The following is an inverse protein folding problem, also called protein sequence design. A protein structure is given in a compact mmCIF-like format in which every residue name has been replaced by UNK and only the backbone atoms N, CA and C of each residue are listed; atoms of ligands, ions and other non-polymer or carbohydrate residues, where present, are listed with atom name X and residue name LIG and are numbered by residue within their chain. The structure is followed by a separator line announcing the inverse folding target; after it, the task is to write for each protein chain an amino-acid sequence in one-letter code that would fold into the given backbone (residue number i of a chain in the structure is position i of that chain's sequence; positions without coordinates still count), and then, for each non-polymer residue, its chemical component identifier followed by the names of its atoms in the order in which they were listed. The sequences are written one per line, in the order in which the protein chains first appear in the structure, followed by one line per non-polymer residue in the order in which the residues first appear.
data_IF_162874797358
#
_entry.id   IF_162874797358
#
_cell.length_a   1.000
_cell.length_b   1.000
_cell.length_c   1.000
_cell.angle_alpha   90.00
_cell.angle_beta   90.00
_cell.angle_gamma   90.00
#
_symmetry.space_group_name_H-M   'P 1'
#
loop_
_entity.id
_entity.type
_entity.pdbx_description
1 polymer ?
#
# COMPACT_ATOMS: atom_id res chain seq x y z
N UNK A 1 -9.34 -7.63 -16.02
CA UNK A 1 -8.47 -8.81 -15.07
C UNK A 1 -8.37 -8.77 -13.42
N UNK A 2 -8.17 -9.29 -12.65
CA UNK A 2 -8.24 -8.96 -11.21
C UNK A 2 -7.22 -10.67 -10.86
N UNK A 3 -6.11 -10.68 -10.13
CA UNK A 3 -5.70 -11.49 -9.06
C UNK A 3 -6.11 -11.72 -7.40
N UNK A 4 -6.75 -12.81 -7.06
CA UNK A 4 -7.10 -12.91 -5.84
C UNK A 4 -6.79 -14.08 -5.19
N UNK A 5 -6.76 -13.78 -3.83
CA UNK A 5 -5.98 -14.22 -2.58
C UNK A 5 -6.72 -14.48 -1.34
N UNK A 6 -6.37 -15.23 -0.67
CA UNK A 6 -6.37 -15.04 0.90
C UNK A 6 -5.71 -14.91 1.98
N UNK A 7 -6.26 -14.58 3.26
CA UNK A 7 -5.04 -14.85 4.71
C UNK A 7 -6.33 -14.21 5.56
N UNK A 8 -6.07 -15.16 6.55
CA UNK A 8 -6.29 -14.99 7.94
C UNK A 8 -7.93 -14.54 8.02
N UNK A 9 -8.87 -14.80 7.25
CA UNK A 9 -10.52 -14.88 7.40
C UNK A 9 -10.30 -13.97 6.11
N UNK A 10 -10.00 -13.08 5.79
CA UNK A 10 -9.65 -11.87 4.58
C UNK A 10 -9.93 -12.48 2.80
N UNK A 11 -10.16 -11.80 1.86
CA UNK A 11 -9.94 -11.63 0.79
C UNK A 11 -9.26 -10.64 0.74
N UNK A 12 -7.94 -10.98 -0.78
CA UNK A 12 -7.91 -9.63 -1.37
C UNK A 12 -7.66 -9.70 -2.64
N UNK A 13 -7.85 -8.85 -3.30
CA UNK A 13 -8.17 -8.55 -4.96
C UNK A 13 -6.90 -7.39 -5.68
N UNK A 14 -6.04 -8.10 -6.28
CA UNK A 14 -4.97 -6.98 -6.85
C UNK A 14 -5.55 -6.40 -8.12
N UNK A 15 -5.68 -4.92 -7.97
CA UNK A 15 -6.06 -4.51 -9.68
C UNK A 15 -5.15 -3.79 -10.41
N UNK A 16 -5.03 -4.38 -11.27
CA UNK A 16 -3.74 -4.28 -12.05
C UNK A 16 -4.26 -3.16 -13.33
N UNK A 17 -5.00 -2.18 -12.95
CA UNK A 17 -5.44 -0.55 -13.15
C UNK A 17 -4.68 0.69 -12.49
N UNK A 18 -3.73 1.25 -13.01
CA UNK A 18 -3.27 2.39 -12.48
C UNK A 18 -4.52 3.31 -12.28
N UNK A 19 -4.75 3.85 -11.04
CA UNK A 19 -5.36 5.19 -10.64
C UNK A 19 -4.66 5.92 -9.49
N UNK A 20 -4.77 7.06 -9.30
CA UNK A 20 -4.59 8.22 -8.03
C UNK A 20 -5.50 7.16 -6.92
N UNK A 21 -4.69 7.84 -5.80
CA UNK A 21 -4.76 7.24 -4.71
C UNK A 21 -6.45 6.83 -4.30
N UNK A 22 -6.95 8.06 -4.55
CA UNK A 22 -8.60 8.76 -4.04
C UNK A 22 -9.63 7.84 -5.33
N UNK A 23 -9.43 7.42 -6.43
CA UNK A 23 -9.89 7.16 -7.40
C UNK A 23 -9.68 5.37 -7.05
N UNK A 24 -8.45 5.00 -6.68
CA UNK A 24 -8.23 3.53 -5.98
C UNK A 24 -9.16 3.52 -4.73
N UNK A 25 -9.42 4.14 -3.92
CA UNK A 25 -10.05 3.95 -2.83
C UNK A 25 -11.59 3.87 -3.03
N UNK A 26 -12.48 4.91 -3.81
CA UNK A 26 -13.37 4.47 -3.94
C UNK A 26 -13.83 3.81 -5.14
N UNK A 27 -12.86 3.32 -6.31
CA UNK A 27 -12.91 1.82 -6.91
C UNK A 27 -13.13 0.45 -6.13
N UNK A 28 -12.33 0.83 -4.75
CA UNK A 28 -12.62 -0.07 -3.67
C UNK A 28 -14.06 -0.75 -3.16
N UNK A 29 -14.23 0.21 -2.55
CA UNK A 29 -15.43 0.42 -2.42
C UNK A 29 -16.71 0.30 -3.08
N UNK A 30 -16.29 0.54 -4.41
CA UNK A 30 -17.57 0.58 -5.19
C UNK A 30 -17.26 -1.13 -5.35
N UNK A 31 -16.56 -1.74 -5.29
CA UNK A 31 -16.39 -3.36 -5.11
C UNK A 31 -16.99 -3.60 -4.34
N UNK A 32 -17.46 -3.32 -3.05
CA UNK A 32 -18.02 -3.76 -1.56
C UNK A 32 -16.31 -3.97 -0.70
N UNK A 33 -15.46 -3.40 -0.86
CA UNK A 33 -14.34 -3.73 -0.34
C UNK A 33 -13.81 -2.47 0.25
N UNK A 34 -12.36 -2.36 0.64
CA UNK A 34 -11.57 -1.24 0.86
C UNK A 34 -9.95 -1.10 0.39
N UNK A 35 -9.52 -0.44 0.26
CA UNK A 35 -7.81 -0.14 0.38
C UNK A 35 -7.15 -1.04 1.38
N UNK A 36 -6.54 -2.09 0.92
CA UNK A 36 -6.02 -2.92 2.25
C UNK A 36 -5.34 -2.67 3.34
N UNK A 37 -5.98 -2.94 4.48
CA UNK A 37 -5.19 -2.51 5.44
C UNK A 37 -4.54 -3.59 6.19
N UNK A 38 -3.02 -3.28 6.85
CA UNK A 38 -2.17 -4.44 7.49
C UNK A 38 -1.64 -4.21 8.76
N UNK A 39 -2.33 -5.28 9.26
CA UNK A 39 -2.29 -5.17 10.79
C UNK A 39 -1.48 -6.36 11.22
N UNK A 40 -0.36 -7.41 11.03
CA UNK A 40 0.40 -7.50 10.99
C UNK A 40 1.60 -8.59 10.75
N UNK A 41 3.09 -8.41 10.65
CA UNK A 41 3.55 -8.55 10.03
C UNK A 41 3.69 -9.96 9.07
N UNK A 42 2.92 -10.70 9.51
CA UNK A 42 2.44 -11.96 8.84
C UNK A 42 1.49 -11.94 8.02
N UNK A 43 0.98 -10.84 7.78
CA UNK A 43 0.06 -10.34 7.53
C UNK A 43 0.38 -9.64 5.62
N UNK A 44 1.27 -9.18 6.52
CA UNK A 44 2.49 -8.07 4.88
C UNK A 44 3.26 -8.99 4.27
N UNK A 45 3.50 -10.10 5.31
CA UNK A 45 4.54 -11.14 4.46
C UNK A 45 3.70 -11.81 3.26
N UNK A 46 2.36 -12.10 3.79
CA UNK A 46 1.69 -13.17 2.96
C UNK A 46 1.05 -12.06 1.79
N UNK A 47 0.86 -11.02 2.21
CA UNK A 47 0.49 -10.24 0.55
C UNK A 47 1.46 -9.74 -0.23
N UNK A 48 2.64 -9.73 0.26
CA UNK A 48 4.03 -9.35 -0.75
C UNK A 48 4.33 -10.47 -1.08
N UNK A 49 4.47 -11.99 -0.63
CA UNK A 49 4.55 -13.29 -1.16
C UNK A 49 3.50 -13.72 -2.29
N UNK A 50 2.22 -13.33 -2.28
CA UNK A 50 0.95 -13.68 -3.25
C UNK A 50 1.22 -12.41 -4.59
N UNK A 51 1.54 -11.37 -4.22
CA UNK A 51 1.44 -10.35 -5.59
C UNK A 51 2.48 -10.17 -6.05
N UNK A 52 3.51 -10.80 -4.96
CA UNK A 52 5.34 -11.09 -6.10
C UNK A 52 5.00 -12.24 -7.07
N UNK A 53 4.54 -13.04 -6.64
CA UNK A 53 3.98 -14.67 -7.49
C UNK A 53 3.61 -14.34 -8.47
N UNK A 54 3.16 -13.08 -8.62
CA UNK A 54 2.12 -12.70 -9.67
C UNK A 54 3.17 -12.06 -11.47
N UNK A 55 4.36 -11.79 -11.03
CA UNK A 55 5.51 -11.45 -11.90
C UNK A 55 4.71 -10.26 -12.45
N UNK A 56 4.26 -9.22 -12.32
CA UNK A 56 3.70 -8.56 -12.84
C UNK A 56 4.32 -7.18 -12.77
N UNK A 57 4.43 -6.10 -14.15
CA UNK A 57 5.40 -5.09 -13.72
C UNK A 57 4.51 -3.77 -13.25
N UNK A 58 4.96 -4.14 -12.01
CA UNK A 58 3.99 -2.49 -11.53
C UNK A 58 4.39 -1.18 -11.45
N UNK A 59 3.81 0.16 -11.71
CA UNK A 59 4.16 0.85 -12.09
C UNK A 59 4.92 2.04 -10.75
N UNK A 60 5.85 2.59 -11.30
CA UNK A 60 6.55 3.29 -10.42
C UNK A 60 6.02 4.61 -10.02
N UNK A 61 6.72 5.37 -9.00
CA UNK A 61 6.37 6.52 -8.52
C UNK A 61 7.88 7.20 -8.77
N UNK A 62 8.09 8.37 -9.18
CA UNK A 62 9.21 8.88 -9.26
C UNK A 62 9.41 9.69 -8.06
N UNK A 63 8.89 9.99 -7.08
CA UNK A 63 8.79 10.73 -5.86
C UNK A 63 9.11 10.03 -4.51
N UNK A 64 8.79 8.30 -5.17
CA UNK A 64 9.26 7.19 -4.27
C UNK A 64 10.65 6.07 -4.48
N UNK A 65 11.66 7.73 -4.87
CA UNK A 65 12.69 7.06 -5.21
C UNK A 65 12.77 5.88 -6.92
N UNK A 66 11.47 5.91 -7.77
CA UNK A 66 11.39 5.33 -8.76
C UNK A 66 11.31 4.03 -8.93
N UNK A 67 10.98 3.36 -7.22
CA UNK A 67 10.67 2.09 -7.30
C UNK A 67 9.12 1.92 -7.88
N UNK A 68 8.91 0.46 -7.74
CA UNK A 68 7.54 0.54 -7.82
C UNK A 68 6.22 -0.09 -6.66
N UNK A 69 5.64 0.55 -6.87
CA UNK A 69 4.44 0.41 -5.71
C UNK A 69 2.64 -0.10 -6.06
N UNK A 70 2.90 -0.44 -4.85
CA UNK A 70 0.75 -0.87 -5.00
C UNK A 70 0.38 -0.09 -3.50
N UNK A 71 -0.94 0.96 -4.24
CA UNK A 71 -1.89 1.62 -3.40
C UNK A 71 -2.24 0.34 -1.84
N UNK A 72 -1.86 0.99 -0.69
CA UNK A 72 -2.60 0.26 0.75
C UNK A 72 -3.33 1.62 0.69
N UNK A 73 -4.24 0.95 1.92
CA UNK A 73 -5.29 2.00 2.62
C UNK A 73 -5.03 2.96 3.77
N UNK A 74 -3.80 3.90 3.34
CA UNK A 74 -4.02 4.77 4.82
C UNK A 74 -3.55 6.08 3.97
N UNK A 75 -3.48 7.29 4.85
CA UNK A 75 -3.18 8.23 4.43
C UNK A 75 -2.95 9.46 5.27
N UNK A 76 -1.98 10.54 5.32
CA UNK A 76 -2.34 11.55 6.19
C UNK A 76 -2.85 12.61 5.66
N UNK A 77 -3.76 12.86 4.62
CA UNK A 77 -4.17 13.84 3.78
C UNK A 77 -5.07 14.72 4.90
N UNK A 78 -6.18 14.28 6.00
CA UNK A 78 -6.79 14.79 6.83
C UNK A 78 -6.11 15.68 7.86
N UNK A 79 -4.78 15.33 8.31
CA UNK A 79 -3.90 16.11 9.19
C UNK A 79 -2.30 15.38 8.97
N UNK A 80 -1.81 16.28 8.78
CA UNK A 80 -0.36 15.95 7.99
C UNK A 80 0.41 15.06 9.03
N UNK A 81 1.12 14.02 8.98
CA UNK A 81 2.04 13.48 10.20
C UNK A 81 1.26 12.30 10.80
N UNK A 82 -0.21 12.52 10.61
CA UNK A 82 -1.09 11.83 11.51
C UNK A 82 -1.84 10.68 10.58
N UNK A 83 -1.17 8.98 10.12
CA UNK A 83 -1.50 8.52 8.97
C UNK A 83 -2.94 7.64 10.05
N UNK A 84 -3.68 7.88 9.35
CA UNK A 84 -4.97 7.02 9.33
C UNK A 84 -4.89 5.61 7.83
N UNK A 85 -5.35 4.55 8.22
CA UNK A 85 -5.97 3.46 7.82
C UNK A 85 -7.83 4.04 7.21
N UNK A 86 -8.27 3.31 6.28
CA UNK A 86 -9.51 3.80 5.88
C UNK A 86 -10.38 3.34 6.30
N UNK A 87 -10.19 2.66 7.57
CA UNK A 87 -11.27 2.42 8.82
C UNK A 87 -11.45 3.63 9.89
N UNK A 88 -10.52 4.54 9.38
CA UNK A 88 -10.33 5.54 10.61
C UNK A 88 -8.94 5.26 11.55
N UNK A 89 -8.77 4.40 11.96
CA UNK A 89 -7.99 4.04 12.69
C UNK A 89 -6.60 4.15 13.04
N UNK A 90 -5.50 4.60 13.65
CA UNK A 90 -4.62 4.96 13.51
C UNK A 90 -3.07 3.99 13.11
N UNK A 91 -2.61 4.30 11.99
CA UNK A 91 -1.56 3.68 11.79
C UNK A 91 -0.52 2.75 12.61
N UNK A 92 -0.36 4.41 13.50
CA UNK A 92 0.75 4.79 14.75
C UNK A 92 0.33 3.61 15.55
N UNK A 93 -1.16 3.32 16.32
CA UNK A 93 -1.18 2.53 17.06
C UNK A 93 -1.65 0.70 16.91
N UNK A 94 -0.81 0.23 15.58
CA UNK A 94 -0.63 -1.51 15.36
C UNK A 94 0.38 -1.21 14.58
N UNK A 95 0.64 -2.38 14.26
CA UNK A 95 1.63 -2.87 13.26
C UNK A 95 2.25 -1.91 12.30
N UNK A 96 3.39 -1.00 11.93
CA UNK A 96 3.86 -0.38 11.02
C UNK A 96 5.07 -1.44 10.27
N UNK A 97 5.36 -1.17 8.88
CA UNK A 97 6.30 -1.56 8.06
C UNK A 97 7.06 -0.38 7.29
N UNK A 98 7.44 0.60 7.82
CA UNK A 98 7.52 1.92 7.23
C UNK A 98 9.36 1.85 6.37
N UNK A 99 9.22 2.02 5.57
CA UNK A 99 10.87 1.99 4.75
C UNK A 99 12.15 2.38 5.77
N UNK A 100 13.10 1.83 6.12
CA UNK A 100 14.22 2.11 7.17
C UNK A 100 15.70 2.00 6.86
N UNK A 101 16.18 2.88 6.25
CA UNK A 101 17.81 2.14 6.28
C UNK A 101 18.91 2.81 6.19
N UNK A 102 20.03 2.73 5.41
CA UNK A 102 20.78 3.85 5.60
C UNK A 102 20.86 4.97 5.34
N UNK A 103 19.96 5.54 4.11
CA UNK A 103 19.70 6.72 3.75
C UNK A 103 18.59 7.56 4.30
N UNK A 104 17.94 7.04 5.54
CA UNK A 104 16.37 8.03 5.59
C UNK A 104 15.53 6.86 6.08
N UNK A 105 14.58 7.58 6.34
CA UNK A 105 13.21 5.84 6.83
C UNK A 105 11.89 7.15 7.09
N UNK A 106 10.96 6.39 6.48
CA UNK A 106 9.77 6.86 5.81
C UNK A 106 8.92 6.96 7.20
N UNK A 107 7.69 7.52 6.96
CA UNK A 107 7.35 8.67 6.00
C UNK A 107 8.11 9.78 6.04
N UNK A 108 8.89 10.52 4.99
CA UNK A 108 9.38 11.89 5.15
C UNK A 108 8.67 12.74 4.78
N UNK A 109 7.88 12.54 4.22
CA UNK A 109 6.97 14.01 3.40
C UNK A 109 7.68 14.26 2.06
N UNK A 110 8.32 13.99 1.50
CA UNK A 110 9.52 14.45 0.81
C UNK A 110 9.04 15.36 -0.42
N UNK A 111 9.31 16.40 -0.10
CA UNK A 111 8.30 17.62 -1.12
C UNK A 111 7.49 17.94 -0.53
N UNK A 112 7.03 18.07 0.34
CA UNK A 112 5.70 18.52 0.96
C UNK A 112 4.48 17.45 0.38
N UNK A 113 4.03 16.81 -0.40
CA UNK A 113 3.08 16.22 -0.61
C UNK A 113 2.91 14.73 -0.80
N UNK A 114 3.51 13.93 0.25
CA UNK A 114 3.61 12.64 0.36
C UNK A 114 2.41 12.30 1.28
N UNK A 115 1.12 12.07 0.83
CA UNK A 115 0.21 11.95 1.69
C UNK A 115 -0.73 10.52 1.77
N UNK A 116 0.13 9.67 0.98
CA UNK A 116 -0.50 8.22 0.99
C UNK A 116 -0.04 7.25 0.56
N UNK A 117 -0.09 6.43 1.46
CA UNK A 117 0.72 4.91 1.69
C UNK A 117 0.59 3.54 0.56
N UNK A 118 1.85 3.53 0.29
CA UNK A 118 2.22 2.74 -0.77
C UNK A 118 2.94 1.42 -0.28
N UNK A 119 2.73 0.12 -0.81
CA UNK A 119 3.62 -1.03 -0.11
C UNK A 119 4.69 -1.04 -1.82
N UNK A 120 5.87 -0.98 -1.06
CA UNK A 120 7.01 -1.12 -1.85
C UNK A 120 7.13 -2.22 -2.70
N UNK A 121 7.58 -2.46 -3.72
CA UNK A 121 7.75 -3.64 -5.16
C UNK A 121 8.84 -3.87 -5.40
N UNK A 122 9.99 -2.75 -4.72
CA UNK A 122 11.60 -2.90 -5.04
C UNK A 122 12.03 -2.18 -4.30
N UNK A 123 13.68 -2.35 -3.88
CA UNK A 123 14.05 -1.10 -3.53
C UNK A 123 13.96 0.44 -3.93
N UNK A 124 13.99 1.24 -2.81
CA UNK A 124 14.31 3.28 -3.09
C UNK A 124 15.04 2.89 -2.43
N UNK A 125 15.66 4.58 -3.05
CA UNK A 125 15.77 4.45 -4.13
C UNK A 125 16.35 3.83 -5.48
N UNK A 126 15.68 3.35 -6.16
CA UNK A 126 15.77 2.80 -7.29
C UNK A 126 16.85 3.06 -7.84
N UNK A 127 18.25 1.78 -8.52
CA UNK A 127 17.83 0.71 -8.13
C UNK A 127 18.57 -0.13 -6.54
N UNK A 128 19.69 0.92 -6.36
CA UNK A 128 20.43 0.97 -5.08
C UNK A 128 20.21 0.10 -3.49
N UNK A 129 18.69 1.44 -3.77
CA UNK A 129 17.76 0.90 -2.00
C UNK A 129 18.66 2.15 -1.83
N UNK A 130 18.63 1.51 0.30
CA UNK A 130 19.21 2.91 1.14
C UNK A 130 18.14 3.04 1.95
N UNK A 131 17.03 3.28 1.58
CA UNK A 131 15.48 3.51 2.18
C UNK A 131 14.84 2.43 2.69
N UNK A 132 14.10 2.08 1.81
CA UNK A 132 13.21 0.86 1.58
C UNK A 132 13.48 -0.28 0.63
N UNK A 133 12.70 -1.34 1.21
CA UNK A 133 12.88 -2.42 0.48
C UNK A 133 11.53 -3.11 0.15
N UNK A 134 11.59 -4.55 -0.84
CA UNK A 134 10.15 -4.68 -1.02
C UNK A 134 9.90 -5.19 0.06
N UNK A 135 8.20 -5.01 -0.19
CA UNK A 135 7.31 -5.15 1.30
C UNK A 135 7.62 -4.21 2.45
N UNK A 136 8.33 -3.27 2.42
CA UNK A 136 7.87 -2.07 2.93
C UNK A 136 7.36 -0.77 2.77
N UNK A 137 6.74 -0.07 3.51
CA UNK A 137 5.95 1.10 3.10
C UNK A 137 6.88 2.45 2.89
N UNK A 138 5.83 3.34 1.92
CA UNK A 138 6.38 4.45 1.73
C UNK A 138 5.51 5.20 1.73
N UNK A 139 5.12 6.79 1.99
CA UNK A 139 4.42 8.01 1.21
C UNK A 139 4.66 8.43 0.16
N UNK A 140 3.95 7.94 -0.75
CA UNK A 140 4.23 8.81 -1.97
C UNK A 140 2.50 9.68 -2.18
N UNK A 141 3.14 10.91 -3.34
CA UNK A 141 2.09 11.57 -4.03
C UNK A 141 0.96 10.83 -4.25
N UNK A 142 -0.36 11.35 -3.69
CA UNK A 142 -1.61 10.64 -3.99
C UNK A 142 -1.98 10.69 -5.74
N UNK A 143 -1.42 11.63 -6.33
CA UNK A 143 -1.37 11.37 -8.05
C UNK A 143 -0.87 10.60 -8.69
N UNK A 144 -0.04 9.52 -7.73
CA UNK A 144 0.90 8.91 -8.52
C UNK A 144 -0.58 7.52 -9.10
N UNK A 145 -0.45 7.31 -10.18
CA UNK A 145 -1.18 6.07 -10.52
C UNK A 145 -0.47 5.24 -10.74
N UNK A 146 -1.30 4.15 -9.71
CA UNK A 146 -0.40 3.25 -9.37
C UNK A 146 -1.41 1.59 -9.01
N UNK A 147 -1.15 0.03 -9.25
CA UNK A 147 -2.22 -0.38 -9.17
C UNK A 147 -2.06 -0.60 -7.73
N UNK A 148 -3.35 -0.91 -7.17
CA UNK A 148 -4.18 -1.04 -5.80
C UNK A 148 -4.61 -2.55 -5.29
N UNK A 149 -4.33 -3.08 -3.95
CA UNK A 149 -5.07 -3.98 -3.48
C UNK A 149 -6.25 -3.32 -2.67
N UNK A 150 -7.02 -4.66 -2.49
CA UNK A 150 -8.70 -4.13 -2.65
C UNK A 150 -9.28 -5.51 -1.39
N UNK A 151 -9.11 -5.26 -0.39
CA UNK A 151 -9.57 -6.51 0.84
C UNK A 151 -10.79 -6.41 0.91
N UNK A 152 -11.52 -7.61 1.43
CA UNK A 152 -13.32 -7.55 1.75
C UNK A 152 -12.92 -8.76 2.72
N UNK A 153 -13.54 -8.27 3.99
CA UNK A 153 -13.72 -9.84 4.99
C UNK A 153 -14.27 -10.67 4.77
N UNK A 154 -13.82 -11.31 4.49
CA UNK A 154 -14.61 -13.43 4.12
C UNK A 154 -16.02 -13.27 4.82
N UNK A 155 -15.99 -13.10 6.06
CA UNK A 155 -17.45 -13.33 7.75
C UNK A 155 -18.33 -12.62 6.78
N UNK A 156 -17.91 -11.72 6.14
CA UNK A 156 -19.45 -10.65 5.56
C UNK A 156 -20.52 -11.62 4.98
N UNK A 157 -20.24 -12.38 5.28
CA UNK A 157 -20.45 -13.68 3.89
C UNK A 157 -21.71 -14.26 4.66
N UNK A 158 -21.65 -14.85 5.64
CA UNK A 158 -22.24 -15.37 6.83
C UNK A 158 -23.46 -14.24 6.97
N UNK A 159 -24.57 -15.55 6.46
CA UNK A 159 -25.01 -14.92 7.45
C UNK A 159 -26.28 -15.23 7.04
#
# INVERSE_FOLDING_TARGET
MTYQFSYGGHSYELVPTAKTWSEAKTAAEASQGYLAMIESQAENQAIVNAISALNLSFPTAEDGGGAAYVWLGASDRVTEGNWLWVNGSNVSSGYQNWGKGSLGTEPDDFGGAQDSLALGMGKWPAPTGGIGELGQWNDVNSDNKLYYLVEKNSTSTVH
#
